data_IF_609673561201
#
_entry.id   IF_609673561201
#
_cell.length_a   1.000
_cell.length_b   1.000
_cell.length_c   1.000
_cell.angle_alpha   90.00
_cell.angle_beta   90.00
_cell.angle_gamma   90.00
#
_symmetry.space_group_name_H-M   'P 1'
#
loop_
_entity.id
_entity.type
_entity.pdbx_description
1 polymer ?
#
# COMPACT_ATOMS: atom_id res chain seq x y z
N UNK A 1 -7.76 4.53 1.23
CA UNK A 1 -6.46 5.18 1.04
C UNK A 1 -5.73 5.74 2.01
N UNK A 2 -6.03 6.70 2.80
CA UNK A 2 -5.15 8.03 3.72
C UNK A 2 -4.31 6.54 4.44
N UNK A 3 -5.14 5.97 4.94
CA UNK A 3 -5.07 5.09 6.72
C UNK A 3 -3.94 3.72 5.73
N UNK A 4 -3.96 3.82 3.81
CA UNK A 4 -3.28 2.68 3.66
C UNK A 4 -1.54 3.68 4.01
N UNK A 5 -1.37 4.55 3.49
CA UNK A 5 -0.16 5.67 3.25
C UNK A 5 0.43 5.70 4.88
N UNK A 6 -0.73 5.77 5.83
CA UNK A 6 -0.11 5.85 6.98
C UNK A 6 0.75 4.74 7.48
N UNK A 7 0.31 3.33 7.24
CA UNK A 7 0.37 2.12 7.26
C UNK A 7 1.67 1.52 6.42
N UNK A 8 1.94 2.33 5.35
CA UNK A 8 3.39 2.09 4.16
C UNK A 8 3.73 2.88 4.52
N UNK A 9 4.26 4.44 5.56
CA UNK A 9 4.84 5.20 6.07
C UNK A 9 5.46 4.61 7.36
N UNK A 10 4.45 3.81 8.21
CA UNK A 10 5.44 3.01 9.22
C UNK A 10 6.09 1.43 8.74
N UNK A 11 7.60 1.37 8.54
CA UNK A 11 8.61 0.50 8.46
C UNK A 11 7.92 -0.87 8.83
N UNK A 12 6.97 -1.05 9.59
CA UNK A 12 6.61 -2.41 10.27
C UNK A 12 5.71 -3.06 9.67
N UNK A 13 4.96 -2.65 8.38
CA UNK A 13 4.10 -3.03 7.62
C UNK A 13 4.26 -3.63 6.38
N UNK A 14 4.30 -4.71 5.39
CA UNK A 14 4.92 -5.07 4.45
C UNK A 14 3.36 -4.53 3.73
N UNK A 15 3.66 -4.05 2.05
CA UNK A 15 2.48 -3.92 1.64
C UNK A 15 1.28 -5.11 1.64
N UNK A 16 2.00 -6.32 1.56
CA UNK A 16 0.64 -7.13 2.02
C UNK A 16 0.03 -7.15 2.92
N UNK A 17 0.45 -6.49 4.42
CA UNK A 17 -0.07 -6.66 5.22
C UNK A 17 -1.11 -5.46 5.17
N UNK A 18 -0.70 -4.32 4.94
CA UNK A 18 -0.82 -3.14 4.53
C UNK A 18 -2.15 -3.19 3.85
N UNK A 19 -2.69 -4.18 2.41
CA UNK A 19 -3.45 -4.12 1.90
C UNK A 19 -4.81 -5.44 2.41
N UNK A 20 -4.04 -6.29 3.37
CA UNK A 20 -5.03 -6.85 4.24
C UNK A 20 -5.68 -6.21 5.04
N UNK A 21 -5.18 -5.28 5.60
CA UNK A 21 -5.52 -4.10 6.49
C UNK A 21 -6.47 -2.99 6.01
N UNK A 22 -6.25 -2.97 4.82
CA UNK A 22 -7.28 -2.28 4.30
C UNK A 22 -8.48 -3.03 3.78
N UNK A 23 -8.51 -4.31 3.23
CA UNK A 23 -9.79 -4.97 3.39
C UNK A 23 -9.53 -5.87 1.60
N UNK A 24 -8.17 -5.64 1.13
CA UNK A 24 -7.53 -6.22 0.29
C UNK A 24 -7.37 -7.58 0.18
N UNK A 25 -8.17 -8.68 -0.19
CA UNK A 25 -7.42 -10.51 -0.31
C UNK A 25 -6.20 -10.45 -1.10
N UNK A 26 -5.81 -9.45 -1.38
CA UNK A 26 -4.57 -9.55 -2.47
C UNK A 26 -4.03 -8.00 -3.12
N UNK A 27 -2.27 -8.06 -2.95
CA UNK A 27 -1.75 -7.39 -2.70
C UNK A 27 -1.73 -6.50 -4.07
N UNK A 28 -1.91 -7.60 -5.09
CA UNK A 28 -2.00 -6.92 -6.48
C UNK A 28 -3.44 -6.11 -6.78
N UNK A 29 -4.43 -6.52 -6.12
CA UNK A 29 -5.75 -5.35 -6.14
C UNK A 29 -5.49 -3.98 -5.36
N UNK A 30 -4.98 -4.83 -4.12
CA UNK A 30 -4.58 -3.18 -3.44
C UNK A 30 -3.66 -2.21 -4.38
N UNK A 31 -2.48 -2.89 -4.87
CA UNK A 31 -1.18 -2.38 -5.83
C UNK A 31 -1.88 -1.71 -7.02
N UNK A 32 -2.90 -2.24 -7.78
CA UNK A 32 -3.77 -1.40 -8.58
C UNK A 32 -4.27 0.28 -8.41
N UNK A 33 -4.89 -0.41 -7.20
CA UNK A 33 -5.76 0.57 -6.51
C UNK A 33 -5.37 1.95 -6.29
N UNK A 34 -3.88 1.95 -5.09
CA UNK A 34 -3.46 2.60 -4.87
C UNK A 34 -2.24 3.12 -5.97
N UNK A 35 -1.88 2.72 -7.16
CA UNK A 35 -1.66 3.39 -8.41
C UNK A 35 -2.24 4.03 -8.77
N UNK A 36 -3.94 3.23 -8.85
CA UNK A 36 -4.49 4.54 -9.60
C UNK A 36 -4.86 5.66 -9.09
N UNK A 37 -5.13 5.78 -7.63
CA UNK A 37 -4.91 6.43 -6.47
C UNK A 37 -3.74 7.67 -6.51
N UNK A 38 -2.97 6.89 -6.51
CA UNK A 38 -1.82 7.88 -6.04
C UNK A 38 -0.84 8.00 -7.22
N UNK A 39 -1.02 7.65 -8.43
CA UNK A 39 0.10 7.45 -9.55
C UNK A 39 1.41 7.02 -9.19
N UNK A 40 1.59 6.02 -8.21
CA UNK A 40 2.63 5.03 -7.96
C UNK A 40 2.13 3.82 -7.37
N UNK A 41 3.07 2.85 -7.06
CA UNK A 41 2.71 1.59 -6.51
C UNK A 41 3.18 1.64 -5.45
N UNK A 42 2.81 0.94 -4.29
CA UNK A 42 2.58 1.08 -2.78
C UNK A 42 4.21 0.54 -2.81
N UNK A 43 4.60 -0.61 -3.24
CA UNK A 43 6.35 -0.93 -3.37
C UNK A 43 7.16 0.17 -3.33
N UNK A 44 6.65 0.77 -4.63
CA UNK A 44 7.61 2.11 -4.80
C UNK A 44 7.70 3.20 -4.59
N UNK A 45 6.52 3.83 -3.63
CA UNK A 45 6.46 4.87 -2.00
C UNK A 45 7.40 4.23 -0.94
N UNK A 46 7.50 2.52 -0.40
CA UNK A 46 7.97 1.62 0.42
C UNK A 46 9.07 2.06 0.13
N UNK A 47 9.70 1.66 -1.07
CA UNK A 47 11.67 1.83 -1.74
C UNK A 47 11.76 2.93 -1.66
N UNK A 48 11.15 4.03 -1.43
CA UNK A 48 11.84 5.58 -1.50
C UNK A 48 11.53 6.05 0.07
N UNK A 49 11.41 5.26 1.07
CA UNK A 49 11.56 5.67 2.08
C UNK A 49 12.80 4.79 3.36
#
# INVERSE_FOLDING_TARGET
MERAKELLKNKILNVSEVAYQCGYKDVSHFSAAFKQFYGFTPVSFRQKQ
#
